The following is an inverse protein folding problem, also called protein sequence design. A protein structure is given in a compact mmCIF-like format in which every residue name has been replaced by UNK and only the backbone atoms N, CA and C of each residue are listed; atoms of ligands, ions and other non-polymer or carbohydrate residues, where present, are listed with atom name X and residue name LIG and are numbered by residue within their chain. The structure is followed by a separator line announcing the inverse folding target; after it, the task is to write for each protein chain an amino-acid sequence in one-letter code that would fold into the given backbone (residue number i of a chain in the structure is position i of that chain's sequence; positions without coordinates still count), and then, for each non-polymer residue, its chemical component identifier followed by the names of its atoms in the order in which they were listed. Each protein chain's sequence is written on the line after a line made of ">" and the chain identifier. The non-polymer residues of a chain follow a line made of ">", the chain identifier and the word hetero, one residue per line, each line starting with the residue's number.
data_IF_872949230929
#
_entry.id   IF_872949230929
#
_cell.length_a   1.000
_cell.length_b   1.000
_cell.length_c   1.000
_cell.angle_alpha   90.00
_cell.angle_beta   90.00
_cell.angle_gamma   90.00
#
_symmetry.space_group_name_H-M   'P 1'
#
loop_
_entity.id
_entity.type
_entity.pdbx_description
1 polymer ?
#
# COMPACT_ATOMS: atom_id res chain seq x y z
N UNK A 1 2.46 19.09 6.20
CA UNK A 1 1.92 17.46 6.95
C UNK A 1 0.88 18.36 7.49
N UNK A 2 0.71 19.45 7.68
CA UNK A 2 -1.36 19.80 8.23
C UNK A 2 -2.59 19.36 7.34
N UNK A 3 -2.10 19.54 5.92
CA UNK A 3 -3.22 18.98 4.75
C UNK A 3 -3.56 17.35 4.87
N UNK A 4 -2.74 16.59 4.98
CA UNK A 4 -2.64 15.69 5.09
C UNK A 4 -3.64 14.59 5.94
N UNK A 5 -4.77 14.38 5.24
CA UNK A 5 -6.00 13.73 5.98
C UNK A 5 -6.55 12.09 5.35
N UNK A 6 -7.25 11.89 5.78
CA UNK A 6 -7.90 10.54 5.01
C UNK A 6 -9.47 11.33 4.12
N UNK A 7 -9.28 10.87 3.25
CA UNK A 7 -9.73 11.48 1.94
C UNK A 7 -10.89 10.43 1.68
N UNK A 8 -12.28 10.37 1.94
CA UNK A 8 -13.03 8.97 1.15
C UNK A 8 -13.36 8.99 -0.02
N UNK A 9 -13.90 10.67 -0.66
CA UNK A 9 -14.78 11.22 -1.70
C UNK A 9 -13.99 11.61 -2.69
N UNK A 10 -13.17 10.15 -3.12
CA UNK A 10 -12.55 10.03 -4.04
C UNK A 10 -12.86 10.09 -5.71
N UNK A 11 -11.91 10.66 -6.19
CA UNK A 11 -12.47 10.75 -8.12
C UNK A 11 -11.13 10.01 -8.61
N UNK A 12 -11.41 9.86 -10.14
CA UNK A 12 -10.50 9.01 -10.83
C UNK A 12 -9.38 10.49 -11.37
N UNK A 13 -9.38 11.62 -11.20
CA UNK A 13 -8.71 12.35 -11.29
C UNK A 13 -7.68 12.77 -11.17
N UNK A 14 -6.37 13.01 -11.79
CA UNK A 14 -5.11 13.25 -10.97
C UNK A 14 -4.61 14.22 -11.59
N UNK A 15 -4.06 15.41 -10.46
CA UNK A 15 -3.42 16.85 -11.53
C UNK A 15 -2.03 16.41 -11.94
N UNK A 16 -1.85 15.42 -11.87
CA UNK A 16 -0.10 15.29 -12.08
C UNK A 16 -0.25 13.69 -13.36
N UNK A 17 1.03 13.87 -13.92
CA UNK A 17 0.92 12.55 -15.07
C UNK A 17 1.45 11.60 -14.06
N UNK A 18 1.23 10.59 -14.93
CA UNK A 18 1.85 8.85 -14.51
C UNK A 18 2.75 9.41 -14.35
N UNK A 19 3.67 9.62 -15.18
CA UNK A 19 5.12 9.98 -15.10
C UNK A 19 5.46 10.78 -13.81
N UNK A 20 4.98 11.62 -13.34
CA UNK A 20 5.14 12.60 -12.49
C UNK A 20 4.79 11.60 -11.28
N UNK A 21 3.84 10.92 -11.12
CA UNK A 21 3.61 10.39 -9.98
C UNK A 21 4.59 8.94 -9.64
N UNK A 22 4.98 8.18 -10.78
CA UNK A 22 6.33 7.58 -10.71
C UNK A 22 7.08 8.11 -10.16
N UNK A 23 7.88 9.31 -10.59
CA UNK A 23 9.05 9.71 -10.40
C UNK A 23 9.05 10.34 -9.03
N UNK A 24 7.64 10.77 -8.23
CA UNK A 24 7.59 11.22 -6.87
C UNK A 24 7.71 10.38 -5.84
N UNK A 25 7.05 8.99 -6.14
CA UNK A 25 6.71 7.33 -5.83
C UNK A 25 8.42 7.37 -5.47
N UNK A 26 8.68 6.95 -6.63
CA UNK A 26 10.39 6.33 -6.67
C UNK A 26 11.29 7.80 -5.42
N UNK A 27 10.97 8.78 -5.75
CA UNK A 27 11.98 10.06 -5.10
C UNK A 27 11.95 9.95 -3.63
N UNK A 28 10.25 9.28 -3.25
CA UNK A 28 9.54 9.22 -1.82
C UNK A 28 10.52 8.32 -1.31
N UNK A 29 10.83 6.95 -2.13
CA UNK A 29 10.77 5.35 -1.49
C UNK A 29 11.97 5.53 -1.52
N UNK A 30 13.15 6.23 -2.31
CA UNK A 30 14.16 6.77 -2.12
C UNK A 30 14.97 7.31 -0.95
N UNK A 31 14.30 8.18 -0.45
CA UNK A 31 14.47 9.29 0.30
C UNK A 31 14.10 8.30 1.78
N UNK A 32 13.27 7.53 1.89
CA UNK A 32 12.32 7.11 3.20
C UNK A 32 13.17 6.31 3.98
N UNK A 33 13.48 7.01 5.60
CA UNK A 33 14.85 6.28 6.55
C UNK A 33 14.86 4.91 6.51
N UNK A 34 16.09 4.07 6.68
CA UNK A 34 15.22 2.74 7.28
C UNK A 34 16.73 2.23 8.38
N UNK A 35 16.58 1.41 8.94
CA UNK A 35 18.04 1.23 9.79
C UNK A 35 19.14 0.64 8.91
N UNK A 36 20.04 1.05 9.15
CA UNK A 36 21.72 0.89 8.36
C UNK A 36 21.16 0.80 7.00
N UNK A 37 20.57 2.17 6.10
CA UNK A 37 20.09 2.36 4.88
C UNK A 37 19.47 1.16 4.04
N UNK A 38 18.84 0.06 4.54
CA UNK A 38 18.62 -1.00 3.97
C UNK A 38 17.78 -1.15 3.23
N UNK A 39 16.90 -0.04 2.93
CA UNK A 39 15.74 0.39 2.30
C UNK A 39 15.18 -1.25 1.77
N UNK A 40 14.16 -1.65 3.20
CA UNK A 40 13.69 -2.76 2.75
C UNK A 40 12.49 -2.48 2.16
N UNK A 41 11.49 -1.32 2.40
CA UNK A 41 10.23 -1.02 1.92
C UNK A 41 10.28 -0.75 0.18
N UNK A 42 9.27 -1.41 -0.20
CA UNK A 42 8.82 -1.74 -1.95
C UNK A 42 7.13 -1.48 -2.08
N UNK A 43 6.89 -0.82 -3.10
CA UNK A 43 6.19 -0.12 -3.28
C UNK A 43 5.70 -0.75 -5.08
N UNK A 44 4.47 -1.46 -4.62
CA UNK A 44 3.60 -1.48 -5.97
C UNK A 44 2.41 -0.61 -6.44
N UNK A 45 2.91 0.33 -7.68
CA UNK A 45 1.38 1.02 -8.05
C UNK A 45 0.71 0.08 -9.23
N UNK A 46 -0.67 0.00 -8.85
CA UNK A 46 -1.60 -0.76 -9.45
C UNK A 46 -2.52 0.94 -9.86
N UNK A 47 -2.60 1.16 -11.46
CA UNK A 47 -3.62 1.74 -12.14
C UNK A 47 -4.51 1.27 -13.03
N UNK A 48 -5.68 1.85 -13.56
CA UNK A 48 -6.57 1.76 -14.36
C UNK A 48 -7.36 0.24 -14.05
N UNK A 49 -7.40 -1.02 -15.43
CA UNK A 49 -7.71 -2.14 -14.70
C UNK A 49 -7.45 -3.29 -13.58
N UNK A 50 -5.99 -2.50 -13.32
CA UNK A 50 -4.99 -3.83 -12.60
C UNK A 50 -5.50 -2.69 -10.90
N UNK A 51 -6.00 -1.48 -10.78
CA UNK A 51 -6.43 -0.55 -9.84
C UNK A 51 -8.13 -1.43 -9.59
N UNK A 52 -8.62 -1.57 -10.73
CA UNK A 52 -10.19 -2.34 -10.22
C UNK A 52 -10.22 -3.14 -10.14
N UNK A 53 -9.03 -4.12 -10.72
CA UNK A 53 -9.24 -5.34 -10.53
C UNK A 53 -8.84 -6.10 -9.00
N UNK A 54 -7.83 -5.40 -7.82
CA UNK A 54 -7.72 -5.40 -6.76
C UNK A 54 -9.08 -5.19 -6.19
N UNK A 55 -9.43 -3.71 -6.25
CA UNK A 55 -11.29 -3.84 -5.37
C UNK A 55 -12.46 -5.14 -5.90
N UNK A 56 -12.16 -5.64 -6.98
CA UNK A 56 -13.02 -6.01 -7.14
C UNK A 56 -12.46 -8.03 -6.22
N UNK A 57 -11.51 -7.97 -6.02
CA UNK A 57 -11.00 -8.89 -5.20
C UNK A 57 -11.66 -8.85 -3.85
N UNK A 58 -11.33 -7.69 -3.61
CA UNK A 58 -11.50 -7.59 -2.03
C UNK A 58 -12.99 -7.46 -1.82
N UNK A 59 -13.72 -6.60 -2.86
CA UNK A 59 -15.27 -7.74 -2.86
C UNK A 59 -15.33 -8.76 -2.58
N UNK A 60 -14.88 -9.77 -3.53
CA UNK A 60 -15.34 -11.11 -3.21
C UNK A 60 -14.99 -11.57 -2.18
N UNK A 61 -13.56 -11.00 -1.71
CA UNK A 61 -13.14 -11.89 -0.25
C UNK A 61 -14.11 -11.47 0.82
N UNK A 62 -14.30 -9.81 0.87
CA UNK A 62 -15.59 -9.94 1.97
C UNK A 62 -16.57 -10.29 1.67
N UNK A 63 -16.88 -10.37 1.10
CA UNK A 63 -18.91 -10.64 0.47
C UNK A 63 -18.48 -12.27 1.32
N UNK A 64 -17.30 -13.12 0.56
CA UNK A 64 -17.60 -14.45 1.68
C UNK A 64 -17.42 -14.72 2.91
N UNK A 65 -16.65 -13.18 3.70
CA UNK A 65 -16.84 -13.18 5.25
C UNK A 65 -18.04 -12.52 5.70
N UNK A 66 -18.56 -11.44 5.04
CA UNK A 66 -19.90 -11.08 5.51
C UNK A 66 -21.17 -11.58 4.76
N UNK A 67 -21.33 -12.77 5.34
CA UNK A 67 -23.05 -13.99 5.23
C UNK A 67 -24.45 -12.89 5.08
N UNK A 68 -23.78 -11.95 5.42
CA UNK A 68 -25.56 -11.12 5.31
C UNK A 68 -25.69 -10.04 4.71
N UNK A 69 -26.38 -10.35 3.66
CA UNK A 69 -26.57 -9.45 2.22
C UNK A 69 -27.18 -8.05 2.97
N UNK A 70 -27.57 -7.81 3.31
CA UNK A 70 -28.16 -6.14 3.68
C UNK A 70 -26.43 -5.53 4.63
N UNK A 71 -26.27 -6.73 5.97
CA UNK A 71 -24.77 -6.03 5.96
C UNK A 71 -23.70 -5.67 4.81
N UNK A 72 -23.83 -6.40 4.38
CA UNK A 72 -22.70 -6.71 2.88
C UNK A 72 -22.90 -5.07 2.40
N UNK A 73 -24.37 -4.68 1.82
CA UNK A 73 -24.57 -3.16 1.44
C UNK A 73 -23.50 -2.26 1.98
N UNK A 74 -23.55 -2.07 3.19
CA UNK A 74 -22.78 -0.49 3.58
C UNK A 74 -21.03 -1.30 3.38
N UNK A 75 -20.59 -2.33 3.46
CA UNK A 75 -19.25 -2.62 2.81
C UNK A 75 -19.29 -2.69 1.48
N UNK A 76 -19.84 -2.69 0.65
CA UNK A 76 -19.77 -2.81 -0.54
C UNK A 76 -19.79 -1.40 -1.43
N UNK A 77 -20.79 -0.20 -0.55
CA UNK A 77 -20.61 0.99 -0.64
C UNK A 77 -19.27 1.61 -0.64
N UNK A 78 -18.42 1.39 1.04
CA UNK A 78 -17.25 1.52 0.82
C UNK A 78 -15.97 1.12 0.02
N UNK A 79 -16.35 0.10 -0.70
CA UNK A 79 -15.55 -0.67 -1.61
C UNK A 79 -15.65 -0.07 -3.01
N UNK A 80 -16.47 0.41 -3.43
CA UNK A 80 -16.83 1.45 -4.46
C UNK A 80 -16.28 2.66 -4.52
N UNK A 81 -16.63 3.97 -3.46
CA UNK A 81 -15.95 4.69 -3.00
C UNK A 81 -14.76 4.90 -2.94
N UNK A 82 -13.68 3.69 -2.42
CA UNK A 82 -12.07 3.40 -2.58
C UNK A 82 -11.80 3.39 -4.28
N UNK A 83 -12.40 2.16 -4.92
CA UNK A 83 -12.86 1.57 -6.18
C UNK A 83 -12.87 3.16 -7.51
N UNK A 84 -13.53 3.90 -6.99
CA UNK A 84 -13.73 5.15 -7.42
C UNK A 84 -12.37 6.11 -7.67
N UNK A 85 -11.24 5.66 -6.45
CA UNK A 85 -10.18 6.38 -6.80
C UNK A 85 -8.88 6.80 -8.51
N UNK A 86 -7.88 6.99 -8.59
CA UNK A 86 -7.29 6.93 -9.65
C UNK A 86 -6.33 5.88 -9.38
N UNK A 87 -6.32 5.66 -8.44
CA UNK A 87 -5.11 4.15 -8.49
C UNK A 87 -4.83 3.69 -6.90
N UNK A 88 -4.23 2.59 -6.95
CA UNK A 88 -3.78 2.30 -5.10
C UNK A 88 -2.50 2.15 -5.34
N UNK A 89 -1.95 2.63 -3.79
CA UNK A 89 -0.51 2.12 -4.04
C UNK A 89 -0.26 0.88 -2.67
N UNK A 90 0.00 -0.05 -3.07
CA UNK A 90 0.65 -1.75 -2.38
C UNK A 90 1.92 -1.43 -1.78
N UNK A 91 2.28 -1.23 -0.50
CA UNK A 91 3.45 -2.20 0.54
C UNK A 91 4.04 -3.13 0.79
N UNK A 92 4.84 -3.40 0.67
CA UNK A 92 5.70 -4.49 1.31
C UNK A 92 6.97 -4.62 1.93
N UNK A 93 7.05 -5.02 2.45
CA UNK A 93 8.86 -5.62 2.90
C UNK A 93 9.43 -6.56 2.08
N UNK A 94 10.37 -6.29 1.60
CA UNK A 94 11.63 -7.20 0.64
C UNK A 94 12.32 -8.08 2.15
N UNK A 95 11.86 -8.83 2.17
CA UNK A 95 12.46 -10.10 3.34
C UNK A 95 14.03 -10.12 2.87
N UNK A 96 14.64 -10.61 2.11
CA UNK A 96 15.65 -11.26 1.92
C UNK A 96 16.62 -9.73 2.12
N UNK A 97 16.39 -8.31 2.27
CA UNK A 97 17.49 -7.57 2.76
C UNK A 97 17.02 -7.68 4.14
N UNK A 98 16.16 -7.88 4.60
CA UNK A 98 16.20 -8.42 6.22
C UNK A 98 17.01 -9.13 6.69
N UNK A 99 16.75 -10.25 6.27
CA UNK A 99 17.50 -11.62 6.28
C UNK A 99 19.41 -11.26 6.37
N UNK A 100 19.72 -10.67 5.07
CA UNK A 100 20.54 -10.41 5.74
C UNK A 100 21.69 -9.29 6.39
N UNK A 101 20.25 -8.26 6.71
CA UNK A 101 20.91 -7.42 7.93
C UNK A 101 21.25 -8.08 9.24
N UNK A 102 19.78 -9.57 9.43
CA UNK A 102 20.07 -10.62 10.42
C UNK A 102 21.57 -11.10 10.42
N UNK A 103 21.43 -11.46 9.11
CA UNK A 103 22.97 -12.39 9.19
C UNK A 103 24.11 -11.73 9.13
N UNK A 104 24.12 -9.80 8.91
CA UNK A 104 25.51 -9.52 8.97
C UNK A 104 25.85 -8.55 10.19
N UNK A 105 24.08 -8.59 11.12
CA UNK A 105 24.21 -7.91 12.54
C UNK A 105 23.96 -8.96 13.32
N UNK A 106 24.45 -9.67 13.75
CA UNK A 106 23.54 -10.82 14.25
C UNK A 106 23.13 -10.68 15.87
N UNK A 107 23.86 -9.41 16.68
CA UNK A 107 23.38 -9.40 17.74
C UNK A 107 22.18 -7.92 18.21
N UNK A 108 21.94 -7.85 17.04
CA UNK A 108 20.48 -7.21 16.57
C UNK A 108 19.86 -7.79 16.06
N UNK A 109 19.93 -9.02 15.05
CA UNK A 109 18.88 -9.79 14.61
C UNK A 109 17.27 -9.74 14.58
N UNK A 110 17.16 -10.02 15.72
CA UNK A 110 15.78 -10.08 16.43
C UNK A 110 14.79 -8.86 16.02
N UNK A 111 15.59 -8.01 16.35
CA UNK A 111 15.05 -6.29 15.67
C UNK A 111 14.76 -6.09 14.82
N UNK A 112 15.32 -6.44 13.78
CA UNK A 112 14.92 -6.29 12.44
C UNK A 112 13.68 -6.36 11.33
N UNK A 113 12.84 -7.79 12.15
CA UNK A 113 11.61 -7.79 11.81
C UNK A 113 10.63 -6.48 12.12
N UNK A 114 10.62 -5.90 13.40
CA UNK A 114 9.77 -4.87 14.49
C UNK A 114 10.70 -3.94 13.43
N UNK A 115 11.74 -3.28 13.00
CA UNK A 115 12.15 -2.01 12.78
C UNK A 115 12.06 -1.85 11.18
N UNK A 116 11.62 -3.30 10.25
CA UNK A 116 10.66 -3.41 9.08
C UNK A 116 9.80 -2.84 8.96
N UNK A 117 8.93 -3.37 9.96
CA UNK A 117 7.54 -2.81 10.39
C UNK A 117 7.46 -1.29 10.39
N UNK A 118 8.05 -0.62 10.93
CA UNK A 118 8.50 0.61 11.40
C UNK A 118 8.68 1.30 10.30
N UNK A 119 9.24 1.04 9.85
CA UNK A 119 10.22 1.69 7.86
C UNK A 119 8.44 1.62 7.52
N UNK A 120 7.69 0.51 7.72
CA UNK A 120 6.73 0.64 6.35
C UNK A 120 5.64 1.34 7.20
N UNK A 121 5.87 1.85 8.26
CA UNK A 121 4.53 3.21 8.64
C UNK A 121 5.21 4.46 8.37
N UNK A 122 6.78 4.41 8.09
CA UNK A 122 7.24 5.82 7.73
C UNK A 122 7.40 6.04 6.43
N UNK A 123 7.39 4.95 5.52
CA UNK A 123 7.68 4.90 3.90
C UNK A 123 5.90 5.61 3.43
N UNK A 124 4.91 4.48 4.42
CA UNK A 124 3.39 4.85 4.42
C UNK A 124 2.95 6.46 4.15
N UNK A 125 3.35 7.02 5.45
CA UNK A 125 3.38 8.62 5.98
C UNK A 125 4.21 9.44 4.88
N UNK A 126 5.34 9.07 4.45
CA UNK A 126 6.05 9.90 3.33
C UNK A 126 5.56 9.91 2.09
N UNK A 127 4.54 9.09 1.43
CA UNK A 127 4.01 8.75 0.29
C UNK A 127 2.84 9.63 0.35
N UNK A 128 2.28 9.42 1.60
CA UNK A 128 0.63 9.54 1.56
C UNK A 128 0.91 11.86 1.96
N UNK A 129 1.90 11.85 2.35
CA UNK A 129 2.26 13.36 2.69
C UNK A 129 2.77 14.08 1.36
N UNK A 130 3.04 13.03 0.52
CA UNK A 130 4.16 14.13 -0.55
C UNK A 130 2.94 13.66 -1.44
N UNK A 131 1.83 12.65 -1.97
CA UNK A 131 1.00 12.71 -2.67
C UNK A 131 -0.18 14.27 -2.19
N UNK A 132 -0.09 14.07 -1.16
CA UNK A 132 -1.22 15.55 -0.67
C UNK A 132 -0.62 16.48 -0.93
N UNK A 133 0.67 17.02 -0.62
CA UNK A 133 1.34 17.94 -1.61
C UNK A 133 1.37 18.34 -2.97
N UNK A 134 0.96 17.55 -3.79
CA UNK A 134 0.68 17.10 -4.67
C UNK A 134 -0.83 17.33 -5.24
N UNK A 135 -1.84 17.65 -3.97
CA UNK A 135 -3.04 17.94 -4.28
C UNK A 135 -3.85 16.53 -4.02
N UNK A 136 -3.11 15.42 -4.35
CA UNK A 136 -3.88 14.15 -4.66
C UNK A 136 -4.78 13.67 -3.01
N UNK A 137 -5.86 13.23 -3.48
CA UNK A 137 -6.73 13.04 -1.65
C UNK A 137 -6.27 11.60 -2.08
N UNK A 138 -5.96 10.97 -0.66
CA UNK A 138 -5.64 9.41 -0.60
C UNK A 138 -6.46 8.98 1.15
N UNK A 139 -6.48 7.60 1.26
CA UNK A 139 -6.74 7.11 2.50
C UNK A 139 -6.14 5.72 2.39
N UNK A 140 -5.95 5.34 3.65
CA UNK A 140 -5.47 4.05 4.11
C UNK A 140 -6.51 3.06 4.02
N UNK A 141 -6.16 1.65 3.77
CA UNK A 141 -7.22 0.63 4.14
C UNK A 141 -6.08 -0.75 4.44
N UNK A 142 -6.40 -1.65 5.30
CA UNK A 142 -6.14 -2.58 5.70
C UNK A 142 -6.75 -3.71 5.62
N UNK A 143 -6.69 -4.79 4.46
CA UNK A 143 -7.55 -6.00 3.94
C UNK A 143 -6.10 -6.88 4.31
N UNK A 144 -5.29 -6.83 4.72
CA UNK A 144 -4.68 -8.08 5.34
C UNK A 144 -4.79 -8.95 6.27
N UNK A 145 -4.75 -10.75 6.68
CA UNK A 145 -4.37 -11.34 5.53
C UNK A 145 -5.25 -12.02 4.18
N UNK A 146 -6.54 -11.44 4.29
CA UNK A 146 -7.64 -11.68 3.40
C UNK A 146 -7.41 -11.89 2.17
N UNK A 147 -6.69 -11.07 1.26
CA UNK A 147 -6.63 -10.67 0.24
C UNK A 147 -5.08 -11.03 -0.48
N UNK A 148 -4.49 -11.21 0.30
CA UNK A 148 -2.74 -11.37 0.22
C UNK A 148 -2.06 -12.58 -0.26
N UNK A 149 -2.75 -13.60 -0.49
CA UNK A 149 -2.40 -14.85 -1.35
C UNK A 149 -2.86 -14.43 -3.10
N UNK A 150 -4.08 -14.02 -3.17
CA UNK A 150 -4.77 -13.42 -4.19
C UNK A 150 -4.40 -12.55 -4.97
N UNK A 151 -3.62 -11.31 -3.92
CA UNK A 151 -2.83 -10.01 -4.42
C UNK A 151 -1.60 -10.79 -5.65
N UNK A 152 -1.43 -11.45 -4.61
CA UNK A 152 0.28 -12.39 -5.16
C UNK A 152 0.14 -12.68 -6.62
N UNK A 153 -0.87 -13.61 -6.35
CA UNK A 153 -1.25 -14.25 -7.82
C UNK A 153 -1.63 -13.07 -8.85
N UNK A 154 -2.36 -12.30 -8.76
CA UNK A 154 -3.17 -11.87 -9.38
C UNK A 154 -2.19 -10.49 -10.16
N UNK A 155 -0.98 -10.12 -9.80
CA UNK A 155 -0.21 -9.25 -9.85
C UNK A 155 1.27 -9.75 -9.97
N UNK A 156 1.41 -11.08 -10.44
CA UNK A 156 2.92 -11.45 -9.81
C UNK A 156 3.94 -10.97 -9.01
N UNK A 157 3.09 -10.76 -7.64
CA UNK A 157 4.17 -10.31 -6.46
C UNK A 157 4.68 -11.27 -5.32
N UNK A 158 5.76 -11.50 -5.60
CA UNK A 158 6.75 -12.90 -4.87
C UNK A 158 6.04 -13.08 -3.55
N UNK A 159 5.76 -14.36 -3.42
CA UNK A 159 4.73 -14.37 -1.82
C UNK A 159 5.32 -14.31 -0.65
N UNK A 160 6.46 -14.09 -0.88
CA UNK A 160 7.27 -13.74 0.38
C UNK A 160 7.56 -11.94 0.84
N UNK A 161 7.05 -11.63 0.13
CA UNK A 161 6.75 -9.95 0.04
C UNK A 161 5.61 -9.89 0.95
#
# INVERSE_FOLDING_TARGET
>A
MLWRRSNYDLTPKLPISDAALQELLKTVAAAAPSPMNVQSGCLVVLLGDRHKKLWEMVRESLRRVVNDAEAFKATEAKIEGFAAGYGTVLYYNLPQKITALQEKYPTYAHNFPRWADQVQGILLQSVWTALAGEGIAANIQYYNPLIDEAVAEAFDIPSDW
#
